data_IF_061349401611
#
_entry.id   IF_061349401611
#
_cell.length_a   1.000
_cell.length_b   1.000
_cell.length_c   1.000
_cell.angle_alpha   90.00
_cell.angle_beta   90.00
_cell.angle_gamma   90.00
#
_symmetry.space_group_name_H-M   'P 1'
#
loop_
_entity.id
_entity.type
_entity.pdbx_description
1 polymer ?
#
# COMPACT_ATOMS: atom_id res chain seq x y z
N UNK A 1 11.24 -18.40 -17.39
CA UNK A 1 11.49 -19.37 -15.62
C UNK A 1 10.21 -18.92 -14.92
N UNK A 2 10.24 -19.57 -13.81
CA UNK A 2 9.70 -19.40 -13.38
C UNK A 2 9.70 -18.34 -12.12
N UNK A 3 8.85 -17.50 -11.62
CA UNK A 3 9.63 -16.14 -10.53
C UNK A 3 9.72 -16.99 -9.26
N UNK A 4 10.49 -15.88 -8.45
CA UNK A 4 10.71 -16.50 -7.43
C UNK A 4 9.56 -16.58 -6.45
N UNK A 5 8.28 -15.66 -6.68
CA UNK A 5 7.56 -16.41 -5.71
C UNK A 5 6.28 -16.54 -6.22
N UNK A 6 5.25 -17.54 -5.85
CA UNK A 6 3.78 -17.74 -6.48
C UNK A 6 3.15 -15.91 -6.26
N UNK A 7 2.90 -15.82 -5.16
CA UNK A 7 1.95 -15.02 -5.03
C UNK A 7 2.87 -13.54 -3.74
N UNK A 8 2.80 -12.49 -4.66
CA UNK A 8 3.21 -11.42 -3.61
C UNK A 8 1.90 -10.20 -2.91
N UNK A 9 1.96 -9.91 -1.65
CA UNK A 9 1.20 -8.68 -1.49
C UNK A 9 1.68 -7.58 -1.17
N UNK A 10 1.03 -6.37 -1.64
CA UNK A 10 1.56 -5.21 -1.50
C UNK A 10 0.46 -4.18 -1.10
N UNK A 11 0.17 -3.91 0.14
CA UNK A 11 -0.38 -2.77 1.08
C UNK A 11 -0.08 -1.49 1.84
N UNK A 12 -1.37 -1.07 1.60
CA UNK A 12 -0.87 0.57 1.95
C UNK A 12 -2.23 1.81 2.03
N UNK A 13 -1.81 2.79 2.41
CA UNK A 13 -3.02 3.63 2.04
C UNK A 13 -2.88 4.48 0.94
N UNK A 14 -1.90 4.65 0.62
CA UNK A 14 -1.29 5.40 -0.82
C UNK A 14 -2.17 6.83 -0.73
N UNK A 15 -1.35 7.56 0.17
CA UNK A 15 -1.77 9.19 0.09
C UNK A 15 -1.36 9.75 -0.32
N UNK A 16 -0.74 10.08 -1.36
CA UNK A 16 -1.14 9.81 -2.80
C UNK A 16 -0.34 8.30 -2.82
N UNK A 17 -0.90 7.55 -4.04
CA UNK A 17 0.04 6.64 -4.69
C UNK A 17 0.96 7.68 -5.60
N UNK A 18 2.14 6.90 -5.48
CA UNK A 18 3.40 7.88 -6.43
C UNK A 18 4.30 6.72 -6.65
N UNK A 19 5.26 7.97 -7.43
CA UNK A 19 6.19 6.41 -8.06
C UNK A 19 7.05 5.76 -7.21
N UNK A 20 7.31 5.93 -5.93
CA UNK A 20 7.69 4.87 -5.09
C UNK A 20 7.15 4.02 -5.02
N UNK A 21 5.48 4.33 -4.53
CA UNK A 21 4.90 2.87 -4.66
C UNK A 21 4.66 2.06 -6.14
N UNK A 22 4.77 2.38 -6.91
CA UNK A 22 4.74 2.42 -8.41
C UNK A 22 5.99 1.38 -8.63
N UNK A 23 7.21 1.47 -8.27
CA UNK A 23 8.02 0.85 -8.50
C UNK A 23 7.95 -0.47 -7.64
N UNK A 24 7.89 -0.26 -6.33
CA UNK A 24 7.03 -1.17 -5.38
C UNK A 24 6.29 -2.17 -5.87
N UNK A 25 5.46 -1.57 -6.72
CA UNK A 25 4.17 -2.62 -7.19
C UNK A 25 5.25 -3.48 -8.85
N UNK A 26 6.08 -2.63 -9.21
CA UNK A 26 5.88 -2.79 -10.42
C UNK A 26 7.64 -3.87 -9.98
N UNK A 27 8.13 -4.22 -8.70
CA UNK A 27 8.99 -4.91 -8.24
C UNK A 27 8.58 -5.70 -7.82
N UNK A 28 7.53 -6.02 -7.17
CA UNK A 28 6.35 -7.32 -7.09
C UNK A 28 6.05 -7.78 -8.24
N UNK A 29 5.29 -7.35 -9.15
CA UNK A 29 5.03 -7.57 -10.60
C UNK A 29 6.57 -8.70 -11.41
N UNK A 30 7.37 -8.27 -11.32
CA UNK A 30 8.28 -8.79 -11.75
C UNK A 30 8.96 -10.44 -11.12
N UNK A 31 8.89 -10.05 -9.68
CA UNK A 31 9.32 -10.82 -8.68
C UNK A 31 8.25 -12.46 -8.62
N UNK A 32 6.78 -12.02 -8.49
CA UNK A 32 5.96 -12.99 -8.41
C UNK A 32 4.76 -13.07 -9.52
N UNK A 33 4.47 -14.22 -9.61
CA UNK A 33 3.62 -14.72 -10.59
C UNK A 33 2.40 -13.90 -10.49
N UNK A 34 1.74 -13.76 -9.16
CA UNK A 34 0.35 -12.82 -8.84
C UNK A 34 0.73 -11.85 -7.81
N UNK A 35 0.27 -10.70 -7.66
CA UNK A 35 0.16 -9.91 -6.73
C UNK A 35 -0.69 -9.31 -6.31
N UNK A 36 -1.34 -9.01 -5.38
CA UNK A 36 -2.15 -8.45 -4.65
C UNK A 36 -1.74 -7.08 -3.99
N UNK A 37 -2.42 -6.11 -4.75
CA UNK A 37 -2.02 -4.60 -4.13
C UNK A 37 -3.86 -3.98 -3.52
N UNK A 38 -3.48 -4.05 -2.33
CA UNK A 38 -4.60 -3.74 -1.23
C UNK A 38 -4.62 -2.22 -1.04
N UNK A 39 -5.59 -1.79 -0.81
CA UNK A 39 -5.97 -0.45 -0.43
C UNK A 39 -6.50 -0.83 1.08
N UNK A 40 -5.69 -0.18 2.02
CA UNK A 40 -6.25 -0.27 3.35
C UNK A 40 -6.77 1.04 3.47
N UNK A 41 -8.13 0.89 3.15
CA UNK A 41 -8.60 2.37 3.49
C UNK A 41 -9.81 2.61 4.71
N UNK A 42 -10.27 3.34 5.16
CA UNK A 42 -10.90 4.28 6.51
C UNK A 42 -10.22 4.20 7.51
N UNK A 43 -8.91 3.76 7.42
CA UNK A 43 -8.43 3.53 8.90
C UNK A 43 -7.81 4.51 9.87
N UNK A 44 -7.63 4.76 10.92
CA UNK A 44 -7.84 6.03 11.71
C UNK A 44 -6.62 6.88 11.49
N UNK A 45 -5.28 6.73 10.50
CA UNK A 45 -4.39 7.59 9.93
C UNK A 45 -5.00 8.38 8.90
N UNK A 46 -5.52 7.88 7.96
CA UNK A 46 -6.53 8.45 6.75
C UNK A 46 -7.33 9.19 7.08
N UNK A 47 -8.55 9.10 8.21
CA UNK A 47 -9.01 9.98 8.59
C UNK A 47 -8.29 10.74 8.85
N UNK A 48 -7.51 10.72 10.49
CA UNK A 48 -6.45 11.88 10.52
C UNK A 48 -6.07 12.80 9.70
N UNK A 49 -5.41 12.43 8.45
CA UNK A 49 -5.10 12.81 7.25
C UNK A 49 -6.51 13.77 6.36
N UNK A 50 -7.00 13.34 6.33
CA UNK A 50 -8.14 13.68 5.15
C UNK A 50 -9.02 14.97 5.78
N UNK A 51 -8.90 15.24 7.62
CA UNK A 51 -9.60 16.10 8.28
C UNK A 51 -8.52 17.27 8.71
N UNK A 52 -7.24 17.23 7.83
CA UNK A 52 -6.36 18.25 7.63
C UNK A 52 -6.53 18.93 6.11
N UNK A 53 -7.19 18.28 4.87
CA UNK A 53 -7.10 18.64 4.03
C UNK A 53 -8.76 19.38 3.08
N UNK A 54 -8.26 20.01 2.49
CA UNK A 54 -9.52 20.78 1.60
C UNK A 54 -9.41 20.55 -0.13
N UNK A 55 -10.62 21.18 -0.54
CA UNK A 55 -10.29 21.51 -2.12
C UNK A 55 -9.77 20.26 -3.32
N UNK A 56 -9.35 20.56 -3.95
CA UNK A 56 -9.00 19.47 -4.51
C UNK A 56 -7.82 18.46 -4.13
N UNK A 57 -6.81 18.61 -2.89
CA UNK A 57 -6.42 17.56 -2.39
C UNK A 57 -7.07 16.55 -1.64
N UNK A 58 -8.35 16.47 -0.71
CA UNK A 58 -9.52 16.11 -0.63
C UNK A 58 -10.26 15.11 -1.07
N UNK A 59 -10.39 15.89 -2.25
CA UNK A 59 -10.59 14.97 -3.67
C UNK A 59 -9.67 14.30 -3.79
N UNK A 60 -8.59 14.51 -4.39
CA UNK A 60 -8.10 13.73 -5.24
C UNK A 60 -7.66 12.12 -4.02
N UNK A 61 -7.58 12.58 -2.92
CA UNK A 61 -7.35 11.56 -2.17
C UNK A 61 -8.14 10.82 -1.03
N UNK A 62 -9.67 11.09 -2.05
CA UNK A 62 -10.62 9.94 -1.65
C UNK A 62 -10.27 8.67 -2.12
N UNK A 63 -10.80 7.61 -0.85
CA UNK A 63 -10.66 6.41 -1.13
C UNK A 63 -10.86 5.74 -2.43
N UNK A 64 -12.04 6.20 -3.25
CA UNK A 64 -12.58 5.69 -4.62
C UNK A 64 -11.43 5.96 -5.33
N UNK A 65 -10.70 7.76 -5.15
CA UNK A 65 -9.69 8.22 -6.22
C UNK A 65 -8.44 7.27 -6.51
N UNK A 66 -8.34 6.68 -5.05
CA UNK A 66 -6.85 6.12 -4.98
C UNK A 66 -7.03 5.13 -5.44
N UNK A 67 -8.41 4.46 -5.20
CA UNK A 67 -8.36 2.84 -5.71
C UNK A 67 -8.22 2.77 -7.10
N UNK A 68 -9.00 3.99 -7.96
CA UNK A 68 -9.24 3.61 -9.05
C UNK A 68 -7.65 4.09 -9.78
N UNK A 69 -6.63 4.67 -8.93
CA UNK A 69 -5.36 4.93 -9.64
C UNK A 69 -4.53 3.66 -9.36
N UNK A 70 -4.81 2.84 -8.25
CA UNK A 70 -3.85 2.08 -8.39
C UNK A 70 -4.35 0.60 -8.82
N UNK A 71 -5.50 0.85 -9.46
CA UNK A 71 -6.45 -0.06 -10.19
C UNK A 71 -5.85 0.00 -11.81
N UNK A 72 -5.65 1.34 -12.26
CA UNK A 72 -5.16 1.35 -13.34
C UNK A 72 -3.27 1.17 -13.34
N UNK A 73 -3.13 1.53 -12.58
CA UNK A 73 -1.34 0.73 -12.49
C UNK A 73 -1.20 -0.24 -12.36
N UNK A 74 -2.04 -1.28 -11.62
CA UNK A 74 -1.94 -2.84 -11.64
C UNK A 74 -2.49 -2.91 -13.08
N UNK A 75 -3.32 -2.45 -13.60
CA UNK A 75 -3.91 -3.23 -14.64
C UNK A 75 -2.34 -3.06 -15.92
N UNK A 76 -2.17 -2.22 -15.95
CA UNK A 76 -0.33 -2.20 -17.08
C UNK A 76 0.65 -3.25 -16.93
N UNK A 77 0.11 -4.32 -15.36
CA UNK A 77 1.54 -4.77 -15.23
C UNK A 77 0.81 -6.13 -15.38
N UNK A 78 -0.54 -6.18 -15.41
CA UNK A 78 -0.88 -7.65 -16.30
C UNK A 78 -0.75 -8.87 -15.22
N UNK A 79 -0.13 -8.77 -14.05
CA UNK A 79 -0.54 -9.85 -13.06
C UNK A 79 -0.99 -9.27 -11.15
N UNK A 80 -1.82 -8.12 -11.35
CA UNK A 80 -2.10 -7.42 -10.11
C UNK A 80 -3.18 -7.31 -10.69
N UNK A 81 -3.76 -7.55 -9.11
CA UNK A 81 -5.27 -7.92 -8.63
C UNK A 81 -5.74 -6.94 -7.84
N UNK A 82 -6.24 -5.38 -7.73
CA UNK A 82 -6.00 -4.72 -7.10
C UNK A 82 -7.46 -4.79 -6.16
N UNK A 83 -7.28 -4.91 -4.64
CA UNK A 83 -7.74 -4.93 -3.70
C UNK A 83 -8.80 -3.64 -2.92
N UNK A 84 -9.97 -3.54 -2.76
CA UNK A 84 -10.64 -2.29 -1.50
C UNK A 84 -10.53 -2.85 0.02
N UNK A 85 -9.71 -2.81 0.75
CA UNK A 85 -10.21 -3.32 1.73
C UNK A 85 -10.56 -1.83 2.92
N UNK A 86 -11.88 -2.19 3.23
CA UNK A 86 -12.70 -1.37 3.98
C UNK A 86 -11.85 -1.86 5.60
N UNK A 87 -11.27 -1.27 6.51
CA UNK A 87 -10.49 -1.81 7.96
C UNK A 87 -11.06 -0.90 8.90
N UNK A 88 -11.75 -0.17 8.40
CA UNK A 88 -12.81 0.97 9.43
C UNK A 88 -13.17 0.04 11.28
N UNK A 89 -12.91 -1.00 10.87
CA UNK A 89 -13.28 -1.87 12.09
C UNK A 89 -12.28 -2.35 12.70
N UNK A 90 -10.96 -2.14 12.38
CA UNK A 90 -9.69 -2.07 12.99
C UNK A 90 -9.43 -1.30 14.10
N UNK A 91 -9.65 -1.23 14.72
CA UNK A 91 -9.49 -0.34 15.81
C UNK A 91 -9.32 -0.82 17.60
N UNK A 92 -8.59 -0.53 17.83
CA UNK A 92 -8.64 -0.73 19.70
C UNK A 92 -9.28 -0.51 20.50
N UNK A 93 -9.68 -0.52 21.54
CA UNK A 93 -10.73 -0.04 22.86
C UNK A 93 -10.68 1.28 22.79
N UNK A 94 -8.99 2.04 22.50
CA UNK A 94 -8.64 3.22 22.87
C UNK A 94 -8.93 4.32 21.46
N UNK A 95 -9.08 3.40 19.98
CA UNK A 95 -9.47 4.25 18.78
C UNK A 95 -7.87 4.09 18.20
N UNK A 96 -6.89 3.63 18.40
CA UNK A 96 -5.89 3.51 17.56
C UNK A 96 -6.15 2.41 16.73
N UNK A 97 -5.39 2.22 15.71
CA UNK A 97 -5.40 1.48 14.75
C UNK A 97 -4.84 -0.10 15.05
N UNK A 98 -5.33 -1.07 15.10
CA UNK A 98 -5.27 -2.39 15.22
C UNK A 98 -4.91 -3.44 14.31
N UNK A 99 -3.17 -3.32 14.02
CA UNK A 99 -3.01 -4.31 13.03
C UNK A 99 -2.98 -5.60 12.76
N UNK A 100 -3.12 -6.52 14.21
CA UNK A 100 -3.61 -7.31 13.99
C UNK A 100 -4.96 -7.89 13.89
N UNK A 101 -5.96 -7.26 14.24
CA UNK A 101 -7.52 -7.25 13.62
C UNK A 101 -7.38 -7.10 12.02
N UNK A 102 -6.37 -6.34 11.03
CA UNK A 102 -6.52 -6.61 9.77
C UNK A 102 -5.71 -7.30 9.35
N UNK A 103 -4.81 -8.14 9.91
CA UNK A 103 -4.26 -9.75 9.61
C UNK A 103 -5.16 -10.52 9.19
N UNK A 104 -6.27 -10.54 9.61
CA UNK A 104 -7.43 -11.92 8.99
C UNK A 104 -8.08 -11.83 8.08
N UNK A 105 -8.36 -10.44 7.92
CA UNK A 105 -8.82 -9.58 6.53
C UNK A 105 -7.83 -9.47 5.31
N UNK A 106 -6.86 -9.40 5.78
CA UNK A 106 -5.95 -9.93 4.36
C UNK A 106 -5.75 -11.22 3.78
N UNK A 107 -5.54 -11.72 5.01
CA UNK A 107 -5.76 -13.19 4.51
C UNK A 107 -7.01 -13.74 4.13
N UNK A 108 -7.91 -13.08 4.62
CA UNK A 108 -9.10 -13.82 3.23
C UNK A 108 -9.71 -13.54 2.37
N UNK A 109 -9.08 -11.81 1.59
CA UNK A 109 -8.56 -10.97 0.57
C UNK A 109 -7.79 -11.70 -0.32
N UNK A 110 -6.54 -12.16 -0.32
CA UNK A 110 -5.35 -12.69 -0.69
C UNK A 110 -5.55 -13.90 -1.01
N UNK A 111 -5.83 -15.03 0.20
CA UNK A 111 -5.63 -16.16 0.20
C UNK A 111 -4.04 -16.68 0.63
N UNK A 112 -3.00 -17.70 -0.01
CA UNK A 112 -2.21 -17.40 0.02
C UNK A 112 -0.99 -16.50 -0.61
N UNK A 113 -0.32 -15.69 -0.09
CA UNK A 113 0.76 -14.90 -0.69
C UNK A 113 2.24 -15.80 0.14
N UNK A 114 3.12 -15.46 -0.34
CA UNK A 114 4.25 -16.24 -0.26
C UNK A 114 5.43 -15.14 0.04
N UNK A 115 5.24 -14.22 -0.52
CA UNK A 115 6.06 -12.31 -0.29
C UNK A 115 5.58 -11.35 0.06
N UNK A 116 5.69 -10.85 0.65
CA UNK A 116 5.28 -9.20 1.30
C UNK A 116 5.81 -7.94 0.90
N UNK A 117 5.60 -6.91 0.15
CA UNK A 117 6.33 -5.95 -0.42
C UNK A 117 6.25 -4.57 0.22
N UNK A 118 7.00 -3.91 0.30
CA UNK A 118 7.30 -2.67 1.04
C UNK A 118 8.29 -1.86 1.15
N UNK A 119 8.56 -0.64 1.62
CA UNK A 119 9.47 0.42 1.47
C UNK A 119 10.10 0.43 2.77
N UNK A 120 9.37 0.46 4.39
CA UNK A 120 9.75 0.75 5.15
C UNK A 120 10.15 -0.52 6.00
N UNK A 121 11.45 -0.64 6.50
CA UNK A 121 11.80 -1.57 7.43
C UNK A 121 11.17 -1.34 8.85
N UNK A 122 10.61 -0.38 9.35
CA UNK A 122 9.92 -0.24 11.30
C UNK A 122 8.81 -1.92 10.94
N UNK A 123 8.43 -1.68 9.34
CA UNK A 123 7.49 -3.08 9.27
C UNK A 123 7.99 -4.32 9.31
N UNK A 124 8.93 -4.40 9.66
CA UNK A 124 9.31 -5.66 9.36
C UNK A 124 8.95 -7.02 10.64
N UNK A 125 9.37 -5.91 11.80
CA UNK A 125 8.63 -7.26 13.17
C UNK A 125 7.14 -7.26 12.86
N UNK A 126 6.28 -6.47 12.40
CA UNK A 126 5.23 -6.82 12.31
C UNK A 126 4.69 -7.66 11.32
N UNK A 127 4.94 -7.86 10.15
CA UNK A 127 5.32 -8.30 9.28
C UNK A 127 5.56 -10.41 9.21
N UNK A 128 6.94 -10.28 9.96
CA UNK A 128 7.34 -11.45 10.88
C UNK A 128 6.22 -12.03 11.33
N UNK A 129 5.59 -11.66 11.92
CA UNK A 129 4.66 -11.95 13.60
C UNK A 129 3.46 -12.50 12.55
N UNK A 130 2.91 -11.58 11.71
CA UNK A 130 1.40 -11.56 11.18
C UNK A 130 1.67 -12.28 10.15
N UNK A 131 2.80 -12.68 8.91
CA UNK A 131 2.69 -13.51 7.90
C UNK A 131 4.00 -14.20 8.04
N UNK A 132 4.33 -15.22 9.29
CA UNK A 132 5.61 -15.68 9.12
C UNK A 132 6.23 -16.62 8.77
N UNK A 133 5.53 -17.20 7.20
CA UNK A 133 5.37 -18.37 6.08
C UNK A 133 5.98 -16.98 4.73
N UNK A 134 5.82 -15.55 4.99
CA UNK A 134 6.52 -14.89 4.01
C UNK A 134 7.22 -14.29 3.96
N UNK A 135 7.98 -13.99 2.96
CA UNK A 135 9.70 -13.54 3.19
C UNK A 135 8.84 -11.45 2.69
N UNK A 136 9.83 -10.84 3.97
CA UNK A 136 9.49 -9.42 3.58
C UNK A 136 10.47 -9.16 2.71
N UNK A 137 10.04 -8.39 1.84
CA UNK A 137 10.77 -7.69 0.31
C UNK A 137 11.35 -6.38 0.57
N UNK A 138 11.84 -5.53 1.29
CA UNK A 138 12.21 -4.86 1.44
C UNK A 138 12.63 -3.93 -0.10
N UNK A 139 11.80 -3.15 -0.72
CA UNK A 139 12.27 -2.64 -1.88
C UNK A 139 12.60 -0.68 -1.72
N UNK A 140 13.56 -0.69 -2.18
CA UNK A 140 14.33 0.67 -2.10
C UNK A 140 14.32 1.87 -0.81
N UNK A 141 14.74 0.82 0.65
CA UNK A 141 14.34 1.35 1.90
C UNK A 141 14.83 2.62 2.42
N UNK A 142 16.08 3.10 2.23
CA UNK A 142 16.62 4.33 2.09
C UNK A 142 16.02 5.19 0.55
N UNK A 143 15.15 4.88 0.02
CA UNK A 143 14.27 6.35 -0.70
C UNK A 143 15.44 6.82 -1.57
N UNK A 144 16.56 5.95 -2.26
CA UNK A 144 17.75 6.42 -3.17
C UNK A 144 17.04 6.47 -4.57
N UNK A 145 16.24 5.68 -4.71
CA UNK A 145 15.71 5.48 -6.21
C UNK A 145 14.37 6.57 -6.53
N UNK A 146 13.41 6.72 -5.83
CA UNK A 146 12.51 7.21 -5.49
C UNK A 146 12.12 8.27 -4.23
N UNK A 147 12.90 9.18 -3.82
CA UNK A 147 13.30 10.35 -2.70
C UNK A 147 12.25 10.88 -2.53
N UNK A 148 10.94 9.95 -2.26
CA UNK A 148 9.69 11.11 -2.15
C UNK A 148 8.56 10.10 -1.55
N UNK A 149 7.93 11.10 -0.60
CA UNK A 149 6.53 10.33 0.61
C UNK A 149 5.19 10.91 0.26
N UNK A 150 4.56 10.00 0.68
CA UNK A 150 2.91 10.74 0.66
C UNK A 150 3.29 12.15 1.27
N UNK A 151 3.35 11.99 2.77
CA UNK A 151 3.99 13.34 3.69
C UNK A 151 4.38 14.07 3.33
N UNK A 152 5.66 14.41 2.23
CA UNK A 152 6.12 15.10 1.75
C UNK A 152 5.34 15.78 0.61
N UNK A 153 4.99 15.05 -0.35
CA UNK A 153 3.49 15.13 -1.34
C UNK A 153 2.45 16.13 -0.99
N UNK A 154 2.41 15.70 0.48
CA UNK A 154 0.81 16.62 1.09
C UNK A 154 1.35 17.64 1.03
N UNK A 155 2.43 17.65 2.04
CA UNK A 155 3.44 19.40 2.34
C UNK A 155 3.08 20.05 1.31
N UNK A 156 3.30 19.55 -0.15
CA UNK A 156 3.83 20.73 -0.65
C UNK A 156 3.20 20.16 -2.61
N UNK A 157 1.48 20.15 -2.39
CA UNK A 157 0.97 19.06 -3.34
C UNK A 157 1.30 20.20 -4.67
N UNK A 158 1.31 20.58 -5.29
CA UNK A 158 1.26 21.49 -6.45
C UNK A 158 2.81 21.48 -6.51
N UNK A 159 3.92 21.93 -5.99
CA UNK A 159 5.45 21.59 -6.69
C UNK A 159 5.51 20.20 -6.78
N UNK A 160 4.82 19.23 -6.07
CA UNK A 160 5.31 17.69 -5.86
C UNK A 160 4.50 17.12 -6.81
N UNK A 161 3.53 17.44 -7.57
CA UNK A 161 2.22 17.05 -8.41
C UNK A 161 3.26 15.98 -9.45
N UNK A 162 4.37 16.08 -9.79
CA UNK A 162 5.11 14.90 -10.71
C UNK A 162 5.15 13.80 -10.17
N UNK A 163 5.44 13.64 -9.05
CA UNK A 163 5.26 12.59 -8.09
C UNK A 163 4.38 11.76 -8.35
N UNK A 164 3.31 12.25 -7.57
CA UNK A 164 1.98 11.79 -8.25
C UNK A 164 1.80 10.80 -9.37
N UNK A 165 0.78 9.46 -9.30
CA UNK A 165 0.24 8.61 -10.27
C UNK A 165 -1.33 9.18 -10.68
#
# INVERSE_FOLDING_TARGET
MSKPFRAGMFGGKFMPYHKGHLYCLETASRLCDRVYQLLMANCVDEERILRTLSGDELLALSPERRYARMRAAGRRLGNVETIYMDISQCRTPSGDEDWDAETPLVMRACGHFDAVFGSEPSYAAYFRRAYPWAAYIQVDPPRAHYPISGTRIRADWEELSSWRI
#
